data_IF_176657695610
#
_entry.id   IF_176657695610
#
_cell.length_a   1.000
_cell.length_b   1.000
_cell.length_c   1.000
_cell.angle_alpha   90.00
_cell.angle_beta   90.00
_cell.angle_gamma   90.00
#
_symmetry.space_group_name_H-M   'P 1'
#
loop_
_entity.id
_entity.type
_entity.pdbx_description
1 polymer ?
#
# COMPACT_ATOMS: atom_id res chain seq x y z
N UNK A 1 28.92 8.69 5.00
CA UNK A 1 27.64 8.01 3.90
C UNK A 1 26.68 8.56 4.77
N UNK A 2 25.62 8.74 3.57
CA UNK A 2 23.99 9.26 4.14
C UNK A 2 23.91 8.38 4.04
N UNK A 3 22.95 7.98 5.49
CA UNK A 3 22.16 7.00 5.73
C UNK A 3 21.26 7.00 4.58
N UNK A 4 20.67 6.22 3.26
CA UNK A 4 19.53 6.60 2.57
C UNK A 4 18.87 5.71 3.45
N UNK A 5 17.81 6.61 4.62
CA UNK A 5 16.49 6.48 5.22
C UNK A 5 15.84 5.89 4.18
N UNK A 6 15.51 4.54 3.54
CA UNK A 6 14.64 3.71 2.49
C UNK A 6 13.22 3.84 3.08
N UNK A 7 12.55 4.52 2.56
CA UNK A 7 11.23 5.09 2.54
C UNK A 7 10.53 3.73 1.60
N UNK A 8 9.65 3.22 2.84
CA UNK A 8 8.52 2.36 2.49
C UNK A 8 7.27 2.49 2.15
N UNK A 9 6.31 2.53 1.29
CA UNK A 9 5.06 2.57 0.85
C UNK A 9 4.54 1.46 1.55
N UNK A 10 4.01 1.40 2.73
CA UNK A 10 3.21 0.55 3.56
C UNK A 10 1.34 0.44 3.39
N UNK A 11 0.77 -0.80 3.62
CA UNK A 11 -0.57 -0.91 3.40
C UNK A 11 -1.13 -1.93 4.87
N UNK A 12 -2.29 -1.52 5.57
CA UNK A 12 -2.97 -2.25 5.92
C UNK A 12 -4.16 -2.42 5.83
N UNK A 13 -4.99 -3.57 5.94
CA UNK A 13 -6.05 -4.12 5.98
C UNK A 13 -6.97 -3.28 7.36
N UNK A 14 -8.51 -2.39 7.79
CA UNK A 14 -8.75 -1.93 8.66
C UNK A 14 -10.43 -2.52 8.50
N UNK A 15 -10.83 -3.24 9.39
CA UNK A 15 -12.50 -2.61 9.71
C UNK A 15 -12.53 -1.71 9.88
N UNK A 16 -13.77 -1.21 9.71
CA UNK A 16 -14.86 0.07 9.66
C UNK A 16 -14.52 0.30 11.31
N UNK A 17 -14.76 -0.50 12.37
CA UNK A 17 -14.65 0.11 13.87
C UNK A 17 -13.27 0.41 14.22
N UNK A 18 -12.51 -0.46 13.50
CA UNK A 18 -11.27 0.24 14.08
C UNK A 18 -11.00 1.42 13.38
N UNK A 19 -10.98 1.49 12.17
CA UNK A 19 -10.63 2.92 11.21
C UNK A 19 -11.82 3.95 12.32
N UNK A 20 -12.54 3.50 12.64
CA UNK A 20 -13.03 4.94 13.46
C UNK A 20 -12.67 4.94 14.79
N UNK A 21 -12.12 3.85 15.61
CA UNK A 21 -10.87 3.91 16.58
C UNK A 21 -10.30 4.89 16.50
N UNK A 22 -9.37 4.63 15.51
CA UNK A 22 -8.25 5.16 14.98
C UNK A 22 -8.63 6.80 14.60
N UNK A 23 -9.46 7.10 13.89
CA UNK A 23 -10.05 8.81 13.51
C UNK A 23 -10.10 9.42 14.90
N UNK A 24 -10.90 8.50 15.80
CA UNK A 24 -11.44 9.07 17.20
C UNK A 24 -9.93 9.14 18.30
N UNK A 25 -8.95 8.26 18.11
CA UNK A 25 -7.33 8.64 18.92
C UNK A 25 -7.81 7.42 19.90
N UNK A 26 -8.33 6.41 19.89
CA UNK A 26 -8.43 5.35 20.63
C UNK A 26 -7.55 4.73 20.28
N UNK A 27 -7.53 4.10 19.41
CA UNK A 27 -6.20 2.90 19.04
C UNK A 27 -5.42 3.64 18.19
N UNK A 28 -3.74 3.41 18.14
CA UNK A 28 -2.67 4.10 16.98
C UNK A 28 -2.72 3.09 16.20
N UNK A 29 -2.04 3.32 15.00
CA UNK A 29 -1.86 2.49 13.90
C UNK A 29 -0.75 1.52 14.21
N UNK A 30 0.46 2.09 14.62
CA UNK A 30 1.18 0.78 15.53
C UNK A 30 0.65 -0.12 16.06
N UNK A 31 -0.28 -0.09 17.14
CA UNK A 31 -0.91 -0.81 17.88
C UNK A 31 -2.00 -1.94 16.80
N UNK A 32 -2.64 -0.92 16.10
CA UNK A 32 -3.38 -1.91 14.40
C UNK A 32 -2.00 -3.09 14.33
N UNK A 33 -1.02 -2.08 13.75
CA UNK A 33 0.20 -3.11 13.04
C UNK A 33 0.61 -4.10 13.92
N UNK A 34 1.30 -3.92 14.76
CA UNK A 34 2.00 -4.97 16.24
C UNK A 34 0.66 -6.28 16.01
N UNK A 35 -0.50 -6.06 16.22
CA UNK A 35 -1.25 -7.22 16.13
C UNK A 35 -0.91 -8.30 17.00
N UNK A 36 0.02 -8.24 17.97
CA UNK A 36 0.64 -9.08 18.54
C UNK A 36 -0.46 -10.05 19.70
N UNK A 37 -1.78 -9.89 19.83
CA UNK A 37 -2.61 -11.30 20.39
C UNK A 37 -3.31 -11.60 19.18
N UNK A 38 -3.17 -11.30 17.67
CA UNK A 38 -4.11 -11.62 16.97
C UNK A 38 -5.64 -11.18 17.42
N UNK A 39 -5.97 -9.66 18.13
CA UNK A 39 -6.54 -8.96 18.49
C UNK A 39 -7.29 -8.47 17.50
N UNK A 40 -6.69 -8.50 15.85
CA UNK A 40 -7.68 -8.20 15.08
C UNK A 40 -6.98 -9.24 13.86
N UNK A 41 -8.80 -9.55 13.82
CA UNK A 41 -8.50 -10.72 13.04
C UNK A 41 -8.47 -10.80 11.40
N UNK A 42 -8.13 -9.19 10.79
CA UNK A 42 -8.56 -8.64 9.70
C UNK A 42 -7.23 -7.96 9.34
N UNK A 43 -6.66 -8.04 9.71
CA UNK A 43 -5.14 -7.02 9.70
C UNK A 43 -4.27 -7.85 8.85
N UNK A 44 -4.06 -7.76 7.50
CA UNK A 44 -3.02 -7.98 6.59
C UNK A 44 -2.02 -6.69 6.41
N UNK A 45 -0.97 -6.74 6.29
CA UNK A 45 0.03 -5.68 5.78
C UNK A 45 0.97 -6.48 4.94
N UNK A 46 1.20 -5.69 4.11
CA UNK A 46 2.51 -5.43 2.50
C UNK A 46 2.94 -4.20 2.56
N UNK A 47 3.70 -4.07 1.62
CA UNK A 47 4.36 -2.70 1.67
C UNK A 47 5.27 -2.86 0.19
N UNK A 48 5.61 -1.53 -0.20
CA UNK A 48 6.45 -1.71 -1.39
C UNK A 48 8.03 -1.39 -0.63
N UNK A 49 8.78 -2.05 -0.69
CA UNK A 49 10.24 -2.02 0.21
C UNK A 49 11.20 -1.05 -0.95
N UNK A 50 12.08 -0.55 -0.85
CA UNK A 50 13.15 0.07 -1.61
C UNK A 50 13.19 0.59 -2.60
N UNK A 51 11.86 0.68 -3.31
CA UNK A 51 11.30 1.39 -4.74
C UNK A 51 10.14 2.31 -4.69
N UNK A 52 10.02 2.86 -3.55
CA UNK A 52 8.26 3.51 -3.20
C UNK A 52 8.84 4.71 -4.55
N UNK A 53 9.98 5.66 -4.61
CA UNK A 53 10.10 6.71 -5.33
C UNK A 53 9.98 6.46 -6.44
N UNK A 54 10.23 5.40 -7.43
CA UNK A 54 10.14 5.40 -8.82
C UNK A 54 8.87 4.48 -8.79
N UNK A 55 8.22 4.10 -8.13
CA UNK A 55 7.08 3.39 -8.68
C UNK A 55 6.01 4.59 -8.52
N UNK A 56 6.06 5.83 -7.85
CA UNK A 56 5.19 6.64 -7.25
C UNK A 56 5.46 7.74 -8.24
N UNK A 57 6.81 7.89 -8.97
CA UNK A 57 6.85 8.91 -10.38
C UNK A 57 6.19 7.82 -11.62
N UNK A 58 6.86 6.88 -11.74
CA UNK A 58 5.70 5.72 -12.75
C UNK A 58 4.28 6.03 -12.82
N UNK A 59 4.17 5.21 -11.73
CA UNK A 59 2.39 5.51 -11.34
C UNK A 59 2.01 7.44 -11.70
N UNK A 60 2.73 7.95 -10.85
CA UNK A 60 2.30 9.42 -11.16
C UNK A 60 2.38 10.11 -12.79
N UNK A 61 2.72 9.45 -13.14
CA UNK A 61 2.74 9.75 -15.12
C UNK A 61 0.96 8.89 -15.45
N UNK A 62 0.64 8.42 -14.76
CA UNK A 62 -1.00 8.25 -15.03
C UNK A 62 -0.71 6.80 -16.30
N UNK A 63 0.26 6.79 -16.97
CA UNK A 63 -0.04 5.72 -17.98
C UNK A 63 -0.06 3.90 -17.75
N UNK A 64 -0.11 3.95 -16.26
CA UNK A 64 -0.85 2.40 -15.83
C UNK A 64 -1.82 2.12 -15.43
N UNK A 65 -2.54 1.58 -15.45
CA UNK A 65 -4.04 1.51 -14.95
C UNK A 65 -3.82 1.61 -13.28
N UNK A 66 -2.64 0.89 -12.69
CA UNK A 66 -2.08 1.05 -11.11
C UNK A 66 -2.26 2.10 -10.90
N UNK A 67 -1.85 3.58 -11.66
CA UNK A 67 -2.29 4.90 -11.04
C UNK A 67 -3.38 5.33 -10.19
N UNK A 68 -4.56 4.42 -10.45
CA UNK A 68 -5.50 4.27 -9.22
C UNK A 68 -5.18 4.32 -8.02
N UNK A 69 -3.65 3.42 -7.71
CA UNK A 69 -3.41 3.64 -5.93
C UNK A 69 -3.17 4.87 -5.73
N UNK A 70 -2.76 5.50 -6.14
CA UNK A 70 -2.36 7.22 -6.40
C UNK A 70 -3.74 8.42 -5.82
N UNK A 71 -4.34 8.14 -7.37
CA UNK A 71 -5.46 9.30 -7.81
C UNK A 71 -6.74 8.74 -7.02
N UNK A 72 -6.57 7.40 -6.52
CA UNK A 72 -8.02 6.99 -5.73
C UNK A 72 -7.76 7.28 -4.14
N UNK A 73 -6.75 7.25 -3.60
CA UNK A 73 -6.27 7.02 -2.54
C UNK A 73 -7.08 8.45 -1.48
N UNK A 74 -7.75 8.68 -0.67
CA UNK A 74 -8.69 9.80 0.16
C UNK A 74 -7.34 10.52 0.87
N UNK A 75 -7.24 11.56 0.76
CA UNK A 75 -6.05 12.09 1.76
C UNK A 75 -6.75 13.13 2.70
N UNK A 76 -7.86 13.39 2.68
CA UNK A 76 -8.97 14.24 3.30
C UNK A 76 -9.21 14.21 4.94
N UNK A 77 -8.77 12.72 5.26
CA UNK A 77 -9.23 12.52 6.34
C UNK A 77 -8.09 12.50 7.29
N UNK A 78 -8.54 12.86 8.28
CA UNK A 78 -7.89 13.11 9.84
C UNK A 78 -6.77 11.85 9.83
N UNK A 79 -6.56 10.86 9.26
CA UNK A 79 -5.78 9.60 9.01
C UNK A 79 -4.09 10.27 8.40
N UNK A 80 -4.64 11.11 7.26
CA UNK A 80 -3.58 12.24 6.63
C UNK A 80 -2.89 13.41 7.47
N UNK A 81 -3.72 14.05 8.08
CA UNK A 81 -3.14 15.16 8.99
C UNK A 81 -2.29 14.41 10.68
N UNK A 82 -2.60 12.95 11.06
CA UNK A 82 -1.73 12.44 11.97
C UNK A 82 -0.95 11.39 11.51
N UNK A 83 -1.18 11.23 10.65
CA UNK A 83 -0.50 9.99 9.92
C UNK A 83 0.38 10.09 8.94
N UNK A 84 0.33 10.81 8.25
CA UNK A 84 0.81 11.16 6.56
C UNK A 84 -0.20 9.42 5.85
N UNK A 85 -1.28 9.05 6.84
CA UNK A 85 -1.86 8.30 6.26
C UNK A 85 -2.94 8.15 4.71
N UNK A 86 -3.01 7.75 4.02
CA UNK A 86 -4.20 7.52 3.13
C UNK A 86 -5.23 6.86 3.68
N UNK A 87 -6.01 6.75 2.51
CA UNK A 87 -7.02 6.08 2.89
C UNK A 87 -7.75 5.04 1.72
N UNK A 88 -7.97 4.18 1.71
CA UNK A 88 -8.57 3.45 -0.02
C UNK A 88 -9.38 2.77 1.11
N UNK A 89 -11.07 3.54 1.13
CA UNK A 89 -12.30 3.07 1.42
C UNK A 89 -12.51 1.60 0.88
N UNK A 90 -13.92 0.99 1.21
CA UNK A 90 -14.52 -0.05 0.71
C UNK A 90 -14.84 -0.25 -0.47
N UNK A 91 -15.75 1.33 -0.85
CA UNK A 91 -15.86 1.26 -2.44
C UNK A 91 -14.74 1.73 -3.63
N UNK A 92 -13.74 1.63 -2.90
CA UNK A 92 -12.36 2.07 -3.93
C UNK A 92 -11.96 1.02 -4.01
N UNK A 93 -11.44 0.21 -3.05
CA UNK A 93 -10.67 -1.47 -2.92
C UNK A 93 -10.76 -2.19 -4.22
N UNK A 94 -12.20 -2.41 -4.54
CA UNK A 94 -12.75 -2.87 -5.81
C UNK A 94 -12.00 -2.59 -7.20
N UNK A 95 -11.88 -1.00 -7.41
CA UNK A 95 -11.05 -0.71 -8.23
C UNK A 95 -9.55 -0.81 -8.21
N UNK A 96 -8.58 -0.44 -7.09
CA UNK A 96 -7.88 -1.49 -7.03
C UNK A 96 -7.09 -2.51 -7.25
N UNK A 97 -8.08 -3.51 -7.24
CA UNK A 97 -7.90 -4.50 -7.42
C UNK A 97 -8.04 -4.94 -9.16
N UNK A 98 -8.90 -4.02 -9.50
CA UNK A 98 -9.02 -4.39 -10.68
C UNK A 98 -7.61 -3.39 -11.76
N UNK A 99 -7.65 -2.43 -11.24
CA UNK A 99 -6.39 -1.78 -11.99
C UNK A 99 -4.53 -2.19 -11.48
N UNK A 100 -4.59 -3.71 -10.27
CA UNK A 100 -3.82 -3.98 -10.35
C UNK A 100 -3.77 -5.34 -11.31
N UNK A 101 -5.06 -6.01 -11.26
CA UNK A 101 -5.40 -7.07 -12.87
C UNK A 101 -5.05 -6.37 -13.88
N UNK A 102 -5.57 -4.97 -14.53
CA UNK A 102 -5.20 -4.52 -15.50
C UNK A 102 -3.64 -3.92 -15.74
N UNK A 103 -2.80 -4.48 -14.73
CA UNK A 103 -1.48 -3.92 -14.76
C UNK A 103 -0.51 -5.06 -15.47
N UNK A 104 0.67 -4.85 -16.66
CA UNK A 104 1.53 -5.60 -16.54
C UNK A 104 2.39 -5.22 -15.85
N UNK A 105 2.28 -6.27 -14.63
CA UNK A 105 3.23 -5.66 -13.46
C UNK A 105 4.93 -6.21 -13.60
N UNK A 106 5.10 -6.96 -15.05
CA UNK A 106 6.66 -7.74 -14.76
C UNK A 106 7.03 -6.14 -16.02
N UNK A 107 6.54 -5.90 -16.71
CA UNK A 107 6.53 -4.58 -17.60
C UNK A 107 6.68 -3.30 -16.46
N UNK A 108 5.39 -2.94 -15.62
CA UNK A 108 6.13 -2.05 -14.50
C UNK A 108 7.24 -2.00 -13.86
N UNK A 109 7.76 -2.97 -13.49
CA UNK A 109 8.81 -3.56 -13.06
C UNK A 109 10.08 -3.44 -13.54
N UNK A 110 10.14 -3.65 -14.89
CA UNK A 110 10.87 -3.45 -16.41
C UNK A 110 11.44 -1.68 -16.26
N UNK A 111 10.01 -1.00 -16.46
CA UNK A 111 9.72 0.37 -16.57
C UNK A 111 10.37 1.59 -15.23
N UNK A 112 10.05 0.74 -14.28
CA UNK A 112 10.89 1.46 -13.38
C UNK A 112 12.51 1.82 -13.38
N UNK A 113 13.27 0.86 -14.27
CA UNK A 113 14.35 0.86 -14.65
C UNK A 113 15.79 1.26 -13.42
N UNK A 114 15.58 1.06 -11.79
CA UNK A 114 16.24 1.37 -10.70
C UNK A 114 17.92 0.74 -11.11
N UNK A 115 18.90 1.41 -10.75
CA UNK A 115 20.06 1.02 -11.08
C UNK A 115 20.77 -0.40 -10.04
N UNK A 116 20.05 -0.49 -8.45
CA UNK A 116 20.31 -1.69 -7.81
C UNK A 116 19.37 -3.14 -8.26
N UNK A 117 18.36 -3.22 -9.36
CA UNK A 117 17.30 -4.10 -10.14
C UNK A 117 18.92 -4.49 -10.87
N UNK A 118 19.82 -4.12 -11.10
CA UNK A 118 20.46 -5.05 -11.92
C UNK A 118 20.93 -6.37 -12.09
N UNK A 119 20.26 -7.09 -10.53
CA UNK A 119 20.28 -7.92 -10.53
C UNK A 119 18.61 -8.79 -10.59
N UNK A 120 18.49 -9.80 -11.36
CA UNK A 120 17.31 -10.52 -11.71
C UNK A 120 17.06 -10.53 -10.14
N UNK A 121 17.43 -11.33 -9.28
CA UNK A 121 17.01 -10.93 -7.67
C UNK A 121 16.19 -9.73 -7.40
N UNK A 122 17.09 -8.26 -7.28
CA UNK A 122 16.12 -7.43 -6.93
C UNK A 122 14.63 -7.00 -7.40
N UNK A 123 14.72 -7.28 -9.05
CA UNK A 123 13.28 -7.60 -9.39
C UNK A 123 12.57 -8.33 -9.19
N UNK A 124 12.60 -9.87 -8.98
CA UNK A 124 11.53 -10.80 -8.57
C UNK A 124 11.42 -10.15 -7.04
N UNK A 125 12.26 -9.67 -6.37
CA UNK A 125 11.69 -9.66 -4.99
C UNK A 125 10.81 -8.58 -5.11
N UNK A 126 10.87 -6.86 -5.89
CA UNK A 126 9.96 -6.29 -5.94
C UNK A 126 8.88 -6.79 -6.61
N UNK A 127 8.63 -7.29 -7.69
CA UNK A 127 7.64 -8.11 -8.37
C UNK A 127 6.63 -8.94 -7.24
N UNK A 128 7.47 -9.53 -6.02
CA UNK A 128 6.98 -10.37 -4.82
C UNK A 128 6.21 -9.03 -4.18
N UNK A 129 6.92 -8.02 -3.95
CA UNK A 129 6.04 -6.97 -2.78
C UNK A 129 5.20 -6.82 -3.89
N UNK A 130 4.91 -6.34 -5.25
CA UNK A 130 3.53 -5.70 -6.14
C UNK A 130 2.60 -6.85 -5.67
N UNK A 131 2.58 -8.26 -5.46
CA UNK A 131 2.23 -9.37 -5.79
C UNK A 131 1.29 -9.46 -4.13
N UNK A 132 2.36 -9.04 -2.82
CA UNK A 132 1.46 -9.19 -1.88
C UNK A 132 0.56 -7.70 -1.60
N UNK A 133 1.14 -6.85 -2.13
CA UNK A 133 -0.20 -5.45 -1.61
C UNK A 133 -1.29 -6.18 -2.76
N UNK A 134 -1.24 -6.67 -4.15
CA UNK A 134 -2.22 -6.67 -4.77
C UNK A 134 -3.29 -7.85 -4.01
N UNK A 135 -2.34 -8.96 -3.14
CA UNK A 135 -3.39 -9.88 -2.36
C UNK A 135 -4.25 -9.73 -0.68
N UNK A 136 -3.43 -8.13 -0.91
CA UNK A 136 -4.00 -7.30 0.51
C UNK A 136 -5.46 -6.76 0.17
N UNK A 137 -5.09 -6.75 -0.96
CA UNK A 137 -6.17 -5.41 -1.52
C UNK A 137 -7.24 -6.52 -2.20
N UNK A 138 -7.23 -7.96 -2.58
CA UNK A 138 -7.93 -8.78 -2.30
C UNK A 138 -8.25 -9.42 -1.35
N UNK A 139 -8.02 -9.26 -0.62
CA UNK A 139 -8.28 -9.60 0.62
C UNK A 139 -8.86 -9.11 1.46
N UNK A 140 -8.63 -7.76 1.04
CA UNK A 140 -9.57 -6.56 1.74
C UNK A 140 -11.36 -6.37 0.98
N UNK A 141 -11.01 -6.64 -0.30
CA UNK A 141 -12.07 -6.73 -1.28
C UNK A 141 -13.01 -7.76 -0.57
N UNK A 142 -12.77 -9.02 -0.11
CA UNK A 142 -13.39 -10.33 -0.38
C UNK A 142 -14.15 -9.92 0.97
N UNK A 143 -13.48 -9.74 1.76
CA UNK A 143 -13.54 -9.14 3.29
C UNK A 143 -14.27 -7.70 3.26
N UNK A 144 -14.54 -6.95 2.73
CA UNK A 144 -15.11 -5.75 2.85
C UNK A 144 -14.48 -4.55 3.40
N UNK A 145 -13.34 -4.61 3.56
CA UNK A 145 -12.17 -3.79 4.60
C UNK A 145 -12.00 -2.41 4.12
N UNK A 146 -11.73 -1.75 4.58
CA UNK A 146 -10.92 -0.58 4.54
C UNK A 146 -9.34 -0.79 4.43
N UNK A 147 -8.53 -0.15 3.51
CA UNK A 147 -7.14 -0.27 3.62
C UNK A 147 -6.59 0.99 3.96
N UNK A 148 -5.51 1.16 4.53
CA UNK A 148 -4.59 2.63 4.90
C UNK A 148 -3.48 2.25 4.61
N UNK A 149 -2.85 3.06 3.65
CA UNK A 149 -1.22 3.32 3.28
C UNK A 149 -0.53 4.75 4.17
N UNK A 150 0.70 4.09 4.14
CA UNK A 150 1.18 4.85 4.90
C UNK A 150 2.99 4.55 4.57
N UNK A 151 3.56 5.89 4.43
CA UNK A 151 5.15 5.48 4.41
C UNK A 151 5.73 5.34 5.74
N UNK A 152 6.77 4.70 5.96
CA UNK A 152 8.13 4.35 6.96
C UNK A 152 9.42 4.72 6.50
#
# INVERSE_FOLDING_TARGET
MPISTSMSFCFCSVREENLASMLNGSITLDELRENRDNQYLDVKQASFEHYTEELIELLGEGHYALCDLLFLADNSTSLHEQHDGLLYDVAVVPKIVKAFAATDLKKLVHDIGYHEADSQEGLNAFLENLNHVHELFEFAEENKLNVIGFTL
#
